data_IF_920780785864
#
_entry.id   IF_920780785864
#
_cell.length_a   1.000
_cell.length_b   1.000
_cell.length_c   1.000
_cell.angle_alpha   90.00
_cell.angle_beta   90.00
_cell.angle_gamma   90.00
#
_symmetry.space_group_name_H-M   'P 1'
#
loop_
_entity.id
_entity.type
_entity.pdbx_description
1 polymer ?
#
# COMPACT_ATOMS: atom_id res chain seq x y z
N UNK A 1 -2.14 -2.40 -15.89
CA UNK A 1 -2.17 -0.96 -15.19
C UNK A 1 -1.06 -0.25 -15.04
N UNK A 2 0.28 -1.20 -14.76
CA UNK A 2 1.75 -0.21 -15.59
C UNK A 2 1.94 0.48 -16.92
N UNK A 3 0.78 0.00 -18.10
CA UNK A 3 0.82 0.44 -19.24
C UNK A 3 -0.07 1.70 -19.58
N UNK A 4 -0.78 1.86 -18.34
CA UNK A 4 -1.72 2.72 -18.89
C UNK A 4 -1.10 4.19 -19.30
N UNK A 5 -0.34 5.04 -18.36
CA UNK A 5 0.80 5.97 -18.29
C UNK A 5 1.27 6.16 -19.38
N UNK A 6 1.76 4.58 -20.47
CA UNK A 6 2.46 4.66 -21.90
C UNK A 6 1.34 5.26 -22.85
N UNK A 7 0.05 4.27 -22.60
CA UNK A 7 -0.90 5.08 -23.42
C UNK A 7 -1.20 5.86 -23.84
N UNK A 8 -1.63 6.72 -22.75
CA UNK A 8 -1.72 8.20 -22.35
C UNK A 8 -0.52 9.19 -22.64
N UNK A 9 0.27 8.63 -22.95
CA UNK A 9 2.11 9.62 -23.85
C UNK A 9 1.65 9.18 -25.31
N UNK A 10 1.63 8.05 -25.94
CA UNK A 10 0.95 8.08 -27.04
C UNK A 10 0.09 8.34 -27.86
N UNK A 11 -1.11 8.67 -27.07
CA UNK A 11 -2.27 9.96 -27.24
C UNK A 11 -2.00 11.20 -27.10
N UNK A 12 -0.42 11.61 -26.66
CA UNK A 12 -0.12 12.83 -26.72
C UNK A 12 -0.35 13.45 -25.53
N UNK A 13 -1.05 12.97 -24.46
CA UNK A 13 -1.41 13.83 -23.00
C UNK A 13 0.26 14.10 -22.83
N UNK A 14 1.48 13.95 -22.71
CA UNK A 14 2.85 14.49 -22.40
C UNK A 14 2.77 15.63 -23.32
N UNK A 15 2.17 16.12 -24.12
CA UNK A 15 2.45 17.18 -25.27
C UNK A 15 1.88 18.69 -24.44
N UNK A 16 1.02 18.53 -23.50
CA UNK A 16 0.14 19.46 -22.78
C UNK A 16 0.87 19.21 -21.01
N UNK A 17 1.33 18.66 -20.60
CA UNK A 17 1.88 18.25 -19.23
C UNK A 17 2.33 17.34 -19.30
N UNK A 18 3.05 16.57 -17.59
CA UNK A 18 3.43 15.45 -17.09
C UNK A 18 2.16 14.62 -16.62
N UNK A 19 2.26 13.68 -17.07
CA UNK A 19 1.63 12.28 -16.12
C UNK A 19 2.12 11.99 -15.47
N UNK A 20 1.44 12.15 -14.17
CA UNK A 20 1.39 11.87 -13.04
C UNK A 20 0.96 10.30 -12.55
N UNK A 21 1.64 9.39 -12.20
CA UNK A 21 1.05 8.31 -11.49
C UNK A 21 1.49 7.52 -10.33
N UNK A 22 0.15 8.00 -9.28
CA UNK A 22 0.34 7.62 -7.78
C UNK A 22 0.62 6.07 -7.80
N UNK A 23 1.33 5.88 -6.50
CA UNK A 23 1.63 4.35 -6.20
C UNK A 23 1.62 4.62 -4.54
N UNK A 24 0.95 3.57 -3.79
CA UNK A 24 0.94 3.77 -2.19
C UNK A 24 2.04 3.11 -1.63
N UNK A 25 2.85 2.42 -2.06
CA UNK A 25 4.22 2.15 -1.91
C UNK A 25 5.02 2.75 -2.46
N UNK A 26 6.62 3.00 -1.78
CA UNK A 26 7.59 3.49 -2.42
C UNK A 26 8.53 2.48 -3.63
N UNK A 27 8.19 0.99 -3.11
CA UNK A 27 9.18 -0.13 -3.88
C UNK A 27 8.33 -0.20 -5.32
N UNK A 28 6.94 0.01 -5.39
CA UNK A 28 6.12 -0.27 -6.31
C UNK A 28 6.30 1.39 -7.50
N UNK A 29 6.66 2.13 -6.67
CA UNK A 29 6.66 3.65 -7.46
C UNK A 29 8.25 2.99 -8.41
N UNK A 30 9.12 3.30 -7.75
CA UNK A 30 10.57 2.91 -7.91
C UNK A 30 10.38 2.08 -9.12
N UNK A 31 10.33 0.93 -8.86
CA UNK A 31 10.08 -0.65 -9.71
C UNK A 31 9.61 -0.47 -10.94
N UNK A 32 8.39 0.08 -10.86
CA UNK A 32 7.59 0.12 -12.12
C UNK A 32 8.24 1.66 -13.08
N UNK A 33 8.49 2.57 -12.09
CA UNK A 33 9.11 3.29 -13.14
C UNK A 33 10.57 3.01 -13.92
N UNK A 34 11.26 2.18 -13.23
CA UNK A 34 12.47 1.78 -13.84
C UNK A 34 12.33 0.68 -15.18
N UNK A 35 11.48 -0.19 -14.85
CA UNK A 35 10.96 -1.12 -15.77
C UNK A 35 10.13 -0.83 -17.21
N UNK A 36 9.51 0.83 -17.11
CA UNK A 36 8.71 1.18 -18.08
C UNK A 36 10.27 2.61 -18.63
N UNK A 37 10.76 2.79 -17.86
CA UNK A 37 11.94 3.06 -18.70
C UNK A 37 12.87 2.25 -19.39
N UNK A 38 13.00 1.21 -18.90
CA UNK A 38 13.76 0.01 -19.64
C UNK A 38 12.31 -0.61 -20.89
N UNK A 39 11.51 -0.72 -20.93
CA UNK A 39 10.48 -0.64 -21.75
C UNK A 39 10.25 0.75 -23.03
N UNK A 40 10.52 1.91 -22.61
CA UNK A 40 10.33 2.80 -23.32
C UNK A 40 12.35 3.06 -24.15
N UNK A 41 13.06 1.71 -23.75
CA UNK A 41 14.70 1.97 -23.78
C UNK A 41 14.95 3.56 -23.78
N UNK A 42 14.40 4.49 -22.38
CA UNK A 42 15.02 5.40 -22.32
C UNK A 42 16.14 5.20 -20.68
N UNK A 43 16.17 6.34 -20.53
CA UNK A 43 17.00 6.71 -19.39
C UNK A 43 16.42 7.03 -17.67
N UNK A 44 16.25 6.04 -16.91
CA UNK A 44 15.47 6.67 -15.77
C UNK A 44 16.24 7.41 -15.23
N UNK A 45 15.51 8.70 -14.77
CA UNK A 45 15.27 10.13 -14.24
C UNK A 45 15.49 11.31 -15.59
N UNK A 46 15.35 10.94 -16.63
CA UNK A 46 14.88 11.64 -17.65
C UNK A 46 13.73 11.88 -18.43
N UNK A 47 12.70 10.84 -19.25
CA UNK A 47 11.88 11.03 -19.78
C UNK A 47 10.80 10.19 -19.05
N UNK A 48 11.03 9.36 -18.10
CA UNK A 48 10.37 8.48 -17.11
C UNK A 48 11.50 8.70 -16.08
N UNK A 49 10.58 9.25 -14.57
CA UNK A 49 11.27 9.65 -13.36
C UNK A 49 10.43 9.19 -12.37
N UNK A 50 10.83 8.85 -11.05
CA UNK A 50 10.12 8.61 -10.03
C UNK A 50 10.50 9.86 -8.94
N UNK A 51 9.45 10.15 -7.83
CA UNK A 51 9.73 11.06 -6.97
C UNK A 51 8.82 10.31 -5.53
N UNK A 52 9.82 9.88 -4.47
CA UNK A 52 9.45 9.58 -2.87
C UNK A 52 10.33 10.09 -1.72
N UNK A 53 9.59 10.22 -0.84
CA UNK A 53 9.77 10.71 0.18
C UNK A 53 11.55 10.21 0.43
N UNK A 54 12.42 11.76 0.47
CA UNK A 54 14.10 12.13 0.59
C UNK A 54 14.57 11.59 -0.89
N UNK A 55 13.71 11.35 -2.23
CA UNK A 55 14.63 10.97 -3.26
C UNK A 55 13.62 11.52 -4.40
N UNK A 56 14.26 11.86 -4.94
CA UNK A 56 13.81 12.59 -6.31
C UNK A 56 14.35 12.45 -7.43
N UNK A 57 13.60 11.67 -8.61
CA UNK A 57 15.34 10.67 -9.64
C UNK A 57 14.27 11.52 -11.04
N UNK A 58 13.84 12.91 -10.98
CA UNK A 58 13.08 13.50 -12.05
C UNK A 58 14.21 14.41 -12.91
N UNK A 59 13.51 15.07 -13.84
CA UNK A 59 14.22 16.15 -14.63
C UNK A 59 13.53 16.80 -15.22
N UNK A 60 13.63 18.01 -16.14
CA UNK A 60 12.81 18.89 -16.85
C UNK A 60 12.17 18.47 -18.14
N UNK A 61 12.76 16.83 -18.58
CA UNK A 61 12.52 16.22 -20.01
C UNK A 61 11.75 15.00 -19.00
N UNK A 62 11.33 15.18 -17.57
CA UNK A 62 10.58 13.63 -17.17
C UNK A 62 9.27 14.48 -17.46
N UNK A 63 8.25 13.43 -18.72
CA UNK A 63 7.06 13.12 -19.14
C UNK A 63 5.97 11.98 -18.67
N UNK A 64 6.59 11.62 -17.99
CA UNK A 64 5.83 10.81 -17.10
C UNK A 64 6.94 10.47 -15.69
N UNK A 65 5.95 10.83 -14.36
CA UNK A 65 6.34 10.68 -13.19
C UNK A 65 5.26 9.60 -12.34
N UNK A 66 6.33 8.60 -11.94
CA UNK A 66 5.49 7.70 -10.86
C UNK A 66 6.06 8.38 -9.24
N UNK A 67 4.96 8.45 -8.31
CA UNK A 67 4.94 9.11 -7.19
C UNK A 67 4.45 8.58 -6.03
N UNK A 68 4.79 8.70 -4.93
CA UNK A 68 4.02 8.11 -3.93
C UNK A 68 2.90 8.71 -3.77
N UNK A 69 1.81 8.48 -3.24
CA UNK A 69 0.58 9.25 -3.11
C UNK A 69 0.99 10.85 -2.00
N UNK A 70 1.89 10.61 -1.28
CA UNK A 70 2.01 11.64 -0.24
C UNK A 70 2.71 12.39 -0.89
N UNK A 71 3.49 12.35 -2.03
CA UNK A 71 4.47 12.81 -2.87
C UNK A 71 3.22 13.81 -3.67
N UNK A 72 2.87 13.32 -4.68
CA UNK A 72 1.05 14.54 -4.97
C UNK A 72 0.60 15.21 -3.88
N UNK A 73 0.27 14.88 -2.74
CA UNK A 73 -0.28 15.72 -2.03
C UNK A 73 0.69 16.68 -1.31
N UNK A 74 2.14 16.57 -1.51
CA UNK A 74 2.63 17.92 -1.02
C UNK A 74 2.82 18.31 -2.19
N UNK A 75 3.16 17.98 -3.29
CA UNK A 75 2.68 18.86 -4.40
C UNK A 75 1.22 19.91 -4.42
N UNK A 76 0.51 19.02 -4.59
CA UNK A 76 -0.99 19.90 -3.92
C UNK A 76 -0.81 20.78 -2.96
N UNK A 77 -0.35 20.60 -1.83
CA UNK A 77 0.03 22.06 -1.36
C UNK A 77 0.45 23.07 -1.44
N UNK A 78 1.76 23.21 -2.52
CA UNK A 78 2.28 24.09 -3.39
C UNK A 78 1.55 25.03 -4.40
N UNK A 79 0.45 23.50 -5.56
CA UNK A 79 -0.29 24.39 -6.78
C UNK A 79 -1.24 23.25 -6.35
N UNK A 80 -2.21 23.74 -6.07
CA UNK A 80 -3.89 23.50 -5.43
C UNK A 80 -4.01 23.19 -6.97
N UNK A 81 -3.93 23.80 -8.22
CA UNK A 81 -4.51 23.20 -9.46
C UNK A 81 -3.98 22.53 -10.30
N UNK A 82 -2.34 22.14 -9.50
CA UNK A 82 -1.94 21.04 -10.00
C UNK A 82 -1.44 20.96 -11.91
N UNK A 83 -0.98 22.49 -12.61
CA UNK A 83 -1.26 22.87 -13.36
C UNK A 83 0.15 21.73 -14.30
N UNK A 84 0.92 21.65 -13.73
CA UNK A 84 2.33 20.89 -14.03
C UNK A 84 2.04 19.45 -14.76
N UNK A 85 0.54 19.22 -14.55
CA UNK A 85 0.15 17.52 -14.93
C UNK A 85 -1.81 17.28 -15.82
N UNK A 86 -1.09 17.22 -17.25
CA UNK A 86 -2.42 16.90 -18.14
C UNK A 86 -3.44 15.55 -17.36
N UNK A 87 -2.82 14.89 -16.96
CA UNK A 87 -3.38 13.53 -16.60
C UNK A 87 -2.57 12.77 -14.76
N UNK A 88 -3.48 12.71 -14.26
CA UNK A 88 -3.35 11.77 -12.80
C UNK A 88 -3.62 10.40 -13.22
N UNK A 89 -3.01 9.69 -12.69
CA UNK A 89 -3.27 8.28 -12.73
C UNK A 89 -3.55 7.80 -10.70
N UNK A 90 -4.73 7.65 -10.48
CA UNK A 90 -4.14 6.97 -9.15
C UNK A 90 -4.29 5.45 -9.14
N UNK A 91 -3.34 4.89 -8.93
CA UNK A 91 -3.59 3.43 -8.76
C UNK A 91 -3.76 3.00 -7.43
N UNK A 92 -3.41 1.46 -7.62
CA UNK A 92 -3.51 0.47 -6.59
C UNK A 92 -4.71 1.08 -5.58
N UNK A 93 -6.19 1.86 -5.92
CA UNK A 93 -6.95 2.86 -4.90
C UNK A 93 -7.93 2.13 -3.95
N UNK A 94 -7.46 0.25 -4.21
CA UNK A 94 -8.42 0.11 -2.87
C UNK A 94 -7.58 -0.17 -2.27
N UNK A 95 -5.92 -0.01 -1.95
CA UNK A 95 -5.55 -0.04 -0.74
C UNK A 95 -5.83 0.92 0.60
N UNK A 96 -6.65 2.21 0.00
CA UNK A 96 -7.35 2.81 0.80
C UNK A 96 -6.70 3.51 1.84
N UNK A 97 -5.48 4.12 1.54
CA UNK A 97 -4.59 5.05 2.30
C UNK A 97 -5.20 5.97 2.48
N UNK A 98 -4.51 6.85 4.11
CA UNK A 98 -4.96 7.86 4.23
C UNK A 98 -4.81 9.50 3.33
N UNK A 99 -3.63 9.28 2.73
CA UNK A 99 -3.51 9.91 1.76
C UNK A 99 -3.99 10.01 0.43
N UNK A 100 -4.36 9.07 0.06
CA UNK A 100 -5.05 8.43 -1.41
C UNK A 100 -6.75 8.97 -0.99
N UNK A 101 -7.12 9.29 0.13
CA UNK A 101 -8.70 9.32 0.38
C UNK A 101 -8.83 10.91 0.74
N UNK A 102 -7.16 11.84 0.98
CA UNK A 102 -7.30 12.98 0.94
C UNK A 102 -7.51 13.85 -0.23
N UNK A 103 -6.57 12.74 -1.08
CA UNK A 103 -6.00 13.28 -2.50
C UNK A 103 -7.51 12.79 -3.33
N UNK A 104 -8.70 12.01 -3.19
CA UNK A 104 -9.48 12.20 -3.68
C UNK A 104 -10.78 12.80 -3.88
N UNK A 105 -10.82 13.50 -2.32
CA UNK A 105 -11.56 14.51 -2.06
C UNK A 105 -10.73 16.23 -1.97
N UNK A 106 -9.72 15.93 -2.88
CA UNK A 106 -8.84 17.08 -3.70
C UNK A 106 -8.99 17.15 -4.97
N UNK A 107 -8.70 15.80 -5.42
CA UNK A 107 -8.76 16.14 -7.04
C UNK A 107 -10.07 16.01 -7.60
N UNK A 108 -11.12 15.59 -6.93
CA UNK A 108 -12.45 15.73 -6.91
C UNK A 108 -12.73 17.73 -7.19
N UNK A 109 -12.15 18.11 -6.52
CA UNK A 109 -12.34 19.44 -6.63
C UNK A 109 -11.91 20.31 -7.78
N UNK A 110 -10.34 19.92 -8.03
CA UNK A 110 -9.52 19.99 -8.76
C UNK A 110 -10.24 19.62 -10.48
N UNK A 111 -10.75 18.29 -10.57
CA UNK A 111 -11.24 18.17 -11.98
C UNK A 111 -12.85 18.71 -12.01
N UNK A 112 -13.69 19.30 -11.19
CA UNK A 112 -14.31 20.30 -11.34
C UNK A 112 -14.35 21.42 -11.65
N UNK A 113 -13.00 22.11 -11.53
CA UNK A 113 -12.41 23.24 -12.12
C UNK A 113 -11.85 23.40 -13.66
N UNK A 114 -10.75 22.18 -13.69
CA UNK A 114 -9.54 21.83 -14.73
C UNK A 114 -10.82 20.73 -15.37
N UNK A 115 -11.53 21.17 -16.55
CA UNK A 115 -11.61 20.38 -17.64
C UNK A 115 -10.05 19.46 -18.65
N UNK A 116 -9.25 20.09 -18.28
CA UNK A 116 -8.13 19.90 -18.79
C UNK A 116 -7.78 18.89 -18.88
N UNK A 117 -7.37 18.68 -17.85
CA UNK A 117 -7.02 17.88 -16.75
C UNK A 117 -8.17 15.88 -16.33
N UNK A 118 -7.21 15.19 -17.31
CA UNK A 118 -7.90 14.01 -17.14
C UNK A 118 -6.95 13.37 -16.22
N UNK A 119 -8.16 12.76 -14.79
CA UNK A 119 -8.15 11.94 -13.61
C UNK A 119 -8.85 10.45 -13.97
N UNK A 120 -8.19 9.18 -14.02
CA UNK A 120 -8.14 7.64 -13.78
C UNK A 120 -7.80 7.04 -12.54
N UNK A 121 -8.30 6.71 -12.20
CA UNK A 121 -8.20 5.70 -10.65
C UNK A 121 -8.59 4.48 -10.99
N UNK A 122 -7.11 3.46 -11.02
CA UNK A 122 -7.44 2.19 -11.16
C UNK A 122 -7.62 1.33 -9.27
N UNK A 123 -8.21 0.46 -9.98
CA UNK A 123 -8.52 -0.84 -8.28
C UNK A 123 -8.72 -1.88 -9.08
N UNK A 124 -7.88 -2.84 -8.27
CA UNK A 124 -8.02 -4.23 -8.23
C UNK A 124 -9.29 -5.21 -7.71
N UNK A 125 -10.28 -4.20 -6.73
CA UNK A 125 -11.13 -4.89 -6.31
C UNK A 125 -12.79 -4.43 -7.15
N UNK A 126 -13.91 -4.99 -7.00
CA UNK A 126 -15.08 -5.08 -7.83
C UNK A 126 -15.80 -4.14 -7.56
N UNK A 127 -15.26 -3.12 -6.20
CA UNK A 127 -16.05 -1.95 -5.57
C UNK A 127 -15.36 -0.96 -6.44
N UNK A 128 -15.87 -0.88 -7.82
CA UNK A 128 -15.57 0.24 -8.39
C UNK A 128 -16.87 1.38 -8.39
N UNK A 129 -17.68 0.90 -7.75
CA UNK A 129 -19.05 1.58 -8.03
C UNK A 129 -18.82 2.50 -7.24
N UNK A 130 -18.62 2.60 -6.04
CA UNK A 130 -18.18 3.84 -5.19
C UNK A 130 -17.79 4.76 -5.23
N UNK A 131 -16.18 4.27 -6.05
CA UNK A 131 -15.37 5.87 -6.79
C UNK A 131 -16.01 6.09 -7.72
N UNK A 132 -16.93 5.14 -8.33
CA UNK A 132 -17.62 6.01 -9.99
C UNK A 132 -18.82 7.24 -9.31
N UNK A 133 -19.67 6.68 -8.34
CA UNK A 133 -20.24 7.48 -7.54
C UNK A 133 -20.09 8.70 -6.83
N UNK A 134 -18.42 8.60 -6.05
CA UNK A 134 -18.14 9.29 -5.46
C UNK A 134 -17.33 10.88 -6.45
N UNK A 135 -16.71 10.52 -7.51
CA UNK A 135 -16.63 11.59 -8.64
C UNK A 135 -18.07 11.73 -9.77
N UNK A 136 -18.78 11.46 -9.27
CA UNK A 136 -20.21 12.43 -9.64
C UNK A 136 -20.71 11.16 -11.39
N UNK A 137 -20.62 9.78 -10.83
CA UNK A 137 -21.21 8.68 -11.84
C UNK A 137 -20.39 8.62 -12.77
N UNK A 138 -19.17 8.18 -13.02
CA UNK A 138 -18.21 8.43 -14.08
C UNK A 138 -18.03 6.50 -14.59
N UNK A 139 -17.86 6.60 -15.75
CA UNK A 139 -17.18 5.74 -16.47
C UNK A 139 -16.65 4.78 -16.33
N UNK A 140 -17.22 3.24 -15.48
CA UNK A 140 -16.54 2.24 -15.49
C UNK A 140 -16.00 1.19 -16.28
N UNK A 141 -14.35 0.93 -16.19
CA UNK A 141 -14.66 0.34 -17.34
C UNK A 141 -13.63 -1.08 -16.87
N UNK A 142 -14.42 -2.20 -17.00
CA UNK A 142 -13.70 -3.55 -16.46
C UNK A 142 -12.77 -4.27 -16.91
N UNK A 143 -11.63 -4.36 -17.20
CA UNK A 143 -10.68 -5.16 -17.33
C UNK A 143 -10.66 -6.72 -17.17
N UNK A 144 -11.59 -7.56 -17.85
CA UNK A 144 -11.48 -8.93 -17.62
C UNK A 144 -9.77 -9.61 -17.40
N UNK A 145 -10.32 -9.96 -15.76
CA UNK A 145 -8.73 -10.54 -15.77
C UNK A 145 -8.34 -12.03 -16.35
N UNK A 146 -7.05 -12.24 -16.56
CA UNK A 146 -6.66 -13.02 -17.15
C UNK A 146 -6.05 -14.02 -16.19
N UNK A 147 -6.52 -14.65 -15.00
CA UNK A 147 -6.35 -15.55 -14.06
C UNK A 147 -7.12 -17.01 -14.10
N UNK A 148 -6.07 -17.46 -14.21
CA UNK A 148 -6.87 -19.13 -13.87
C UNK A 148 -7.27 -19.24 -13.10
N UNK A 149 -8.23 -20.73 -13.17
CA UNK A 149 -8.98 -20.95 -11.70
C UNK A 149 -7.68 -21.12 -10.39
N UNK A 150 -8.44 -20.64 -9.11
CA UNK A 150 -7.90 -21.50 -8.31
C UNK A 150 -8.66 -22.32 -7.19
N UNK A 151 -7.81 -23.31 -7.22
CA UNK A 151 -9.19 -24.20 -6.08
C UNK A 151 -8.98 -23.63 -4.56
N UNK A 152 -9.83 -23.14 -3.88
CA UNK A 152 -9.83 -22.69 -2.66
C UNK A 152 -10.36 -23.89 -1.46
N UNK A 153 -9.30 -24.06 -0.63
CA UNK A 153 -9.40 -25.47 0.44
C UNK A 153 -9.66 -24.34 1.64
N UNK A 154 -10.54 -24.86 2.87
CA UNK A 154 -10.90 -24.14 4.29
C UNK A 154 -10.39 -25.32 4.67
N UNK A 155 -9.90 -24.75 6.19
CA UNK A 155 -9.91 -25.56 7.61
C UNK A 155 -10.86 -26.36 7.81
N UNK A 156 -11.19 -27.25 8.35
CA UNK A 156 -12.75 -28.38 9.16
C UNK A 156 -12.25 -27.52 10.16
N UNK A 157 -11.64 -27.38 10.94
CA UNK A 157 -11.62 -26.77 12.54
C UNK A 157 -10.80 -25.18 12.38
N UNK A 158 -11.06 -24.35 13.17
CA UNK A 158 -10.39 -23.48 13.53
C UNK A 158 -9.28 -23.86 14.20
N UNK A 159 -8.28 -22.81 13.88
CA UNK A 159 -6.92 -23.07 13.94
C UNK A 159 -6.26 -21.65 14.73
N UNK A 160 -5.67 -22.17 16.14
CA UNK A 160 -5.05 -21.79 17.11
C UNK A 160 -4.11 -21.27 17.22
N UNK A 161 -3.05 -21.90 16.35
CA UNK A 161 -1.82 -21.87 16.14
C UNK A 161 -1.73 -21.83 13.97
N UNK A 162 -1.80 -20.22 14.05
CA UNK A 162 -2.02 -19.99 12.83
C UNK A 162 -0.41 -20.59 11.83
N UNK A 163 0.76 -20.32 13.08
CA UNK A 163 2.25 -20.33 12.72
C UNK A 163 2.57 -21.59 12.18
N UNK A 164 2.28 -22.51 13.11
CA UNK A 164 2.52 -24.10 13.12
C UNK A 164 1.00 -24.58 12.40
N UNK A 165 0.26 -24.42 11.92
CA UNK A 165 -0.75 -25.19 10.77
C UNK A 165 -0.44 -24.21 9.54
N UNK A 166 0.48 -23.34 9.01
CA UNK A 166 1.27 -22.91 7.74
C UNK A 166 2.24 -24.00 7.89
N UNK A 167 2.97 -24.33 8.72
CA UNK A 167 4.18 -24.92 8.46
C UNK A 167 3.92 -26.21 8.40
N UNK A 168 2.92 -26.98 8.59
CA UNK A 168 2.27 -28.09 8.57
C UNK A 168 1.74 -28.54 7.23
N UNK A 169 0.54 -27.31 6.65
CA UNK A 169 0.70 -27.07 5.14
C UNK A 169 1.50 -26.78 4.32
N UNK A 170 2.45 -25.95 4.39
CA UNK A 170 3.75 -25.86 3.77
C UNK A 170 4.76 -27.10 3.52
N UNK A 171 4.69 -28.15 4.48
CA UNK A 171 5.15 -29.10 4.28
C UNK A 171 4.87 -30.26 3.73
N UNK A 172 3.12 -30.50 3.87
CA UNK A 172 2.32 -31.16 3.09
C UNK A 172 2.45 -31.00 1.67
N UNK A 173 1.89 -29.61 1.21
CA UNK A 173 2.28 -29.43 -0.18
C UNK A 173 3.71 -29.41 -0.87
N UNK A 174 4.87 -29.41 -0.21
CA UNK A 174 6.12 -29.86 -0.62
C UNK A 174 6.15 -31.06 -0.72
N UNK A 175 6.01 -32.19 0.26
CA UNK A 175 5.94 -33.60 0.09
C UNK A 175 5.22 -34.51 -1.00
N UNK A 176 3.79 -34.05 -0.39
CA UNK A 176 2.81 -34.31 -1.67
C UNK A 176 3.00 -34.04 -2.73
N UNK A 177 3.98 -33.38 -3.23
CA UNK A 177 3.73 -33.41 -4.87
C UNK A 177 4.51 -34.95 -5.63
N UNK A 178 4.09 -35.30 -6.56
CA UNK A 178 4.50 -36.00 -7.34
C UNK A 178 5.92 -36.00 -8.38
N UNK A 179 6.45 -36.61 -8.07
CA UNK A 179 7.93 -36.66 -8.81
C UNK A 179 8.43 -36.04 -9.95
N UNK A 180 8.33 -35.13 -10.98
CA UNK A 180 8.68 -34.74 -12.27
C UNK A 180 7.93 -34.08 -12.98
N UNK A 181 6.45 -33.53 -11.66
CA UNK A 181 6.35 -31.78 -12.71
C UNK A 181 6.78 -30.92 -12.10
N UNK A 182 7.37 -30.16 -12.99
CA UNK A 182 8.02 -28.49 -12.78
C UNK A 182 7.58 -28.15 -11.08
N UNK A 183 8.71 -28.05 -10.37
CA UNK A 183 8.63 -27.55 -8.69
C UNK A 183 7.55 -26.49 -8.83
N UNK A 184 6.71 -26.49 -8.54
CA UNK A 184 5.38 -24.97 -8.10
C UNK A 184 6.03 -24.26 -6.95
N UNK A 185 5.80 -22.95 -7.01
CA UNK A 185 6.48 -21.88 -6.06
C UNK A 185 5.19 -21.78 -5.21
N UNK A 186 5.32 -21.78 -3.67
CA UNK A 186 4.47 -21.40 -2.58
C UNK A 186 4.57 -20.01 -2.40
N UNK A 187 3.71 -19.35 -1.75
CA UNK A 187 3.77 -17.94 -1.36
C UNK A 187 2.72 -18.17 0.21
N UNK A 188 3.28 -18.36 1.45
CA UNK A 188 2.50 -18.19 2.67
C UNK A 188 2.68 -16.90 3.10
N UNK A 189 0.81 -16.29 3.36
CA UNK A 189 0.59 -15.16 4.37
C UNK A 189 0.94 -15.35 6.19
N UNK A 190 1.53 -14.45 6.08
CA UNK A 190 1.79 -14.24 7.64
C UNK A 190 1.76 -12.56 8.06
N UNK A 191 1.20 -12.32 9.25
CA UNK A 191 1.10 -10.93 9.48
C UNK A 191 2.09 -9.90 10.34
N UNK A 192 3.40 -10.50 10.17
CA UNK A 192 4.42 -9.77 10.96
C UNK A 192 6.30 -10.57 10.45
N UNK A 193 6.83 -9.64 11.16
CA UNK A 193 8.28 -10.30 10.62
C UNK A 193 8.41 -11.39 11.64
N UNK A 194 8.58 -10.94 12.88
CA UNK A 194 8.20 -12.19 14.35
C UNK A 194 7.89 -13.60 13.60
N UNK A 195 6.36 -13.30 13.45
CA UNK A 195 5.96 -14.79 12.44
C UNK A 195 6.19 -15.35 11.08
N UNK A 196 7.02 -14.42 10.81
CA UNK A 196 7.82 -14.83 9.21
C UNK A 196 9.35 -15.24 9.66
N UNK A 197 9.68 -14.85 10.38
CA UNK A 197 11.08 -15.51 10.71
C UNK A 197 10.77 -17.02 11.79
N UNK A 198 10.19 -16.97 12.84
CA UNK A 198 9.98 -18.13 12.88
C UNK A 198 8.89 -19.25 12.24
N UNK A 199 8.60 -19.03 11.14
CA UNK A 199 7.84 -19.72 10.11
C UNK A 199 9.00 -20.36 9.29
N UNK A 200 9.90 -19.90 8.67
CA UNK A 200 11.09 -20.04 8.20
C UNK A 200 11.76 -20.86 8.90
N UNK A 201 12.17 -20.07 10.17
CA UNK A 201 13.01 -21.10 10.98
C UNK A 201 12.32 -22.59 11.10
N UNK A 202 11.15 -22.94 11.37
CA UNK A 202 10.20 -24.03 11.57
C UNK A 202 10.10 -24.88 10.24
N UNK A 203 10.23 -24.31 9.21
CA UNK A 203 9.60 -24.94 7.74
C UNK A 203 11.39 -25.56 8.23
N UNK A 204 12.39 -24.65 7.94
CA UNK A 204 13.97 -25.24 7.76
C UNK A 204 14.32 -26.53 8.66
N UNK A 205 13.85 -26.53 10.03
CA UNK A 205 14.19 -27.25 10.86
C UNK A 205 12.94 -28.59 10.92
N UNK A 206 11.89 -28.57 10.58
CA UNK A 206 10.77 -30.24 10.26
C UNK A 206 11.69 -30.43 8.90
N UNK A 207 12.31 -29.74 7.71
CA UNK A 207 12.60 -30.31 6.88
C UNK A 207 13.90 -31.08 7.12
N UNK A 208 15.33 -30.50 8.00
CA UNK A 208 16.08 -31.16 8.44
C UNK A 208 16.29 -32.30 9.20
N UNK A 209 14.85 -32.43 10.05
CA UNK A 209 14.66 -33.75 10.23
C UNK A 209 14.34 -34.60 9.73
N UNK A 210 13.50 -34.77 8.74
CA UNK A 210 13.00 -36.03 7.69
C UNK A 210 14.56 -36.06 6.46
N UNK A 211 14.81 -37.50 6.46
CA UNK A 211 15.65 -38.57 5.98
C UNK A 211 14.83 -38.19 3.87
N UNK A 212 16.22 -37.86 3.18
CA UNK A 212 15.64 -37.88 1.62
C UNK A 212 14.97 -36.26 1.13
N UNK A 213 14.51 -35.71 2.20
CA UNK A 213 13.56 -34.47 1.95
C UNK A 213 14.14 -33.53 0.55
N UNK A 214 13.24 -33.58 -0.57
CA UNK A 214 13.78 -32.69 -1.80
C UNK A 214 14.13 -30.76 -1.24
N UNK A 215 15.29 -30.30 -1.75
CA UNK A 215 15.47 -28.97 -1.15
C UNK A 215 14.39 -28.10 -1.25
N UNK A 216 14.30 -27.13 -0.42
CA UNK A 216 13.35 -26.10 -0.34
C UNK A 216 14.09 -24.65 -0.21
N UNK A 217 13.76 -23.96 -1.16
CA UNK A 217 14.48 -22.61 -0.90
C UNK A 217 13.63 -21.35 -0.21
N UNK A 218 13.58 -21.52 0.95
CA UNK A 218 12.76 -20.49 1.96
C UNK A 218 13.26 -19.20 2.18
N UNK A 219 12.22 -18.08 1.71
CA UNK A 219 12.89 -16.94 1.51
C UNK A 219 11.84 -15.73 2.39
N UNK A 220 11.98 -15.21 3.25
CA UNK A 220 11.30 -14.33 4.36
C UNK A 220 11.03 -12.78 3.24
N UNK A 221 10.00 -12.32 2.94
CA UNK A 221 9.80 -11.05 2.22
C UNK A 221 8.81 -10.08 3.86
N UNK A 222 9.46 -8.80 3.89
CA UNK A 222 8.67 -8.11 5.02
C UNK A 222 9.24 -6.48 4.68
N UNK A 223 8.53 -5.23 5.08
CA UNK A 223 9.44 -4.52 4.54
C UNK A 223 10.40 -3.42 5.19
N UNK A 224 10.80 -3.99 6.27
CA UNK A 224 11.84 -3.67 6.55
C UNK A 224 13.40 -4.40 6.06
N UNK A 225 13.34 -5.43 5.46
CA UNK A 225 13.73 -6.38 5.01
C UNK A 225 15.05 -5.42 3.45
N UNK A 226 16.18 -5.53 4.08
CA UNK A 226 17.34 -5.02 3.11
C UNK A 226 16.76 -5.09 1.28
N UNK A 227 17.35 -4.06 0.69
CA UNK A 227 16.79 -4.03 -0.69
C UNK A 227 17.35 -5.30 -1.97
N UNK A 228 18.17 -6.15 -1.22
CA UNK A 228 19.53 -6.82 -1.91
C UNK A 228 18.60 -8.42 -1.62
N UNK A 229 18.09 -8.17 -0.32
CA UNK A 229 17.56 -9.32 -0.29
C UNK A 229 16.16 -9.67 -0.84
N UNK A 230 15.28 -8.79 -1.15
CA UNK A 230 14.36 -8.36 -1.56
C UNK A 230 14.21 -8.81 -2.87
N UNK A 231 15.28 -8.39 -3.50
CA UNK A 231 15.83 -8.87 -4.84
C UNK A 231 15.44 -10.41 -5.53
N UNK A 232 15.83 -11.04 -3.98
CA UNK A 232 16.45 -12.51 -4.20
C UNK A 232 15.08 -13.70 -4.64
N UNK A 233 13.61 -12.88 -3.64
CA UNK A 233 12.85 -13.49 -4.19
C UNK A 233 12.42 -13.42 -5.75
N UNK A 234 12.30 -12.46 -6.64
CA UNK A 234 12.06 -12.72 -8.19
C UNK A 234 13.33 -13.86 -9.08
N UNK A 235 14.22 -13.85 -8.03
CA UNK A 235 15.52 -14.45 -9.25
C UNK A 235 14.93 -16.05 -9.24
N UNK A 236 15.04 -16.72 -10.19
CA UNK A 236 14.80 -18.11 -10.65
C UNK A 236 15.33 -19.25 -9.49
N UNK A 237 14.71 -20.02 -8.73
CA UNK A 237 15.92 -20.87 -8.06
C UNK A 237 16.87 -21.52 -9.07
N UNK A 238 18.08 -21.89 -8.71
CA UNK A 238 18.56 -22.64 -9.42
C UNK A 238 18.22 -24.23 -9.30
N UNK A 239 18.39 -24.77 -9.99
CA UNK A 239 18.06 -26.64 -10.26
C UNK A 239 16.93 -26.67 -10.16
N UNK A 240 15.84 -26.36 -10.36
CA UNK A 240 14.32 -26.48 -10.06
C UNK A 240 13.90 -26.66 -8.82
N UNK A 241 14.98 -26.09 -7.66
CA UNK A 241 14.50 -25.66 -6.07
C UNK A 241 12.77 -25.59 -6.25
N UNK A 242 11.86 -26.00 -5.39
CA UNK A 242 11.12 -24.96 -4.98
C UNK A 242 11.20 -23.79 -4.23
N UNK A 243 10.80 -23.06 -4.32
CA UNK A 243 10.46 -21.84 -3.93
C UNK A 243 9.73 -21.79 -2.35
N UNK A 244 9.74 -21.03 -1.93
CA UNK A 244 8.62 -20.75 -0.43
C UNK A 244 9.02 -19.42 -0.26
N UNK A 245 7.82 -18.46 -0.55
CA UNK A 245 8.37 -17.57 0.02
C UNK A 245 7.24 -16.91 1.49
N UNK A 246 7.68 -16.38 2.05
CA UNK A 246 7.17 -16.31 3.79
C UNK A 246 6.50 -14.99 3.60
N UNK A 247 5.23 -14.14 3.61
CA UNK A 247 5.07 -12.72 3.19
C UNK A 247 4.24 -12.13 4.28
N UNK A 248 4.36 -10.82 4.34
CA UNK A 248 3.55 -10.10 4.68
C UNK A 248 2.21 -9.48 3.60
N UNK A 249 1.29 -8.53 3.63
CA UNK A 249 0.55 -7.89 2.78
C UNK A 249 1.55 -7.52 1.78
N UNK A 250 2.85 -7.26 2.00
CA UNK A 250 3.38 -7.14 0.89
C UNK A 250 3.56 -7.60 -0.27
N UNK A 251 3.13 -8.70 -0.44
CA UNK A 251 2.93 -9.56 -1.73
C UNK A 251 1.33 -9.63 -2.16
N UNK A 252 0.63 -8.94 -1.80
CA UNK A 252 -1.28 -9.48 -1.47
C UNK A 252 -1.19 -8.50 -2.64
N UNK A 253 -0.50 -7.45 -2.80
CA UNK A 253 -1.22 -5.77 -4.12
C UNK A 253 0.12 -6.00 -5.02
N UNK A 254 1.04 -5.55 -4.41
CA UNK A 254 2.57 -4.31 -4.70
C UNK A 254 3.67 -5.55 -5.50
N UNK A 255 3.70 -6.67 -5.35
CA UNK A 255 4.99 -7.72 -5.57
C UNK A 255 4.02 -8.66 -6.86
N UNK A 256 4.17 -9.43 -7.55
CA UNK A 256 4.10 -10.11 -8.32
C UNK A 256 5.25 -10.89 -8.26
N UNK A 257 5.70 -11.78 -7.55
CA UNK A 257 6.28 -13.64 -7.69
C UNK A 257 5.66 -14.33 -8.58
N UNK A 258 6.95 -14.35 -9.59
CA UNK A 258 6.32 -15.42 -10.50
C UNK A 258 6.36 -16.78 -10.18
N UNK A 259 5.85 -18.00 -10.76
CA UNK A 259 5.88 -19.10 -10.41
C UNK A 259 5.18 -19.70 -9.46
N UNK A 260 4.30 -18.81 -8.86
CA UNK A 260 3.65 -18.95 -7.44
C UNK A 260 2.13 -19.78 -7.74
N UNK A 261 1.87 -20.83 -7.41
CA UNK A 261 0.90 -21.93 -7.33
C UNK A 261 0.01 -22.37 -6.32
N UNK A 262 0.91 -22.23 -5.28
CA UNK A 262 0.61 -22.87 -3.84
C UNK A 262 -0.14 -21.19 -3.57
N UNK A 263 -0.80 -20.73 -2.25
CA UNK A 263 -1.22 -20.29 -1.48
C UNK A 263 -1.37 -20.19 -0.23
N UNK A 264 -0.97 -20.14 0.85
CA UNK A 264 -1.33 -20.47 2.12
C UNK A 264 -1.62 -19.09 2.83
N UNK A 265 -2.74 -19.16 3.07
CA UNK A 265 -3.26 -17.64 3.84
C UNK A 265 -3.60 -18.12 5.39
N UNK A 266 -2.95 -17.59 6.49
CA UNK A 266 -2.99 -17.48 7.97
C UNK A 266 -4.80 -16.86 8.28
N UNK A 267 -5.07 -15.68 7.30
CA UNK A 267 -6.39 -15.18 7.76
C UNK A 267 -6.19 -14.13 8.23
N UNK A 268 -5.01 -13.53 8.48
CA UNK A 268 -4.15 -12.39 9.90
C UNK A 268 -3.42 -11.03 8.84
N UNK A 269 -3.60 -10.07 9.47
CA UNK A 269 -2.56 -8.72 8.85
C UNK A 269 -2.12 -7.69 10.33
N UNK A 270 -1.32 -7.64 10.07
CA UNK A 270 -1.33 -6.01 11.35
C UNK A 270 -1.45 -4.83 10.53
N UNK A 271 -2.31 -4.35 11.17
CA UNK A 271 -3.32 -2.90 11.12
C UNK A 271 -2.82 -1.90 11.91
N UNK A 272 -2.53 -0.17 11.99
CA UNK A 272 -2.47 0.48 12.95
C UNK A 272 -3.76 0.92 12.91
N UNK A 273 -4.30 1.19 14.37
CA UNK A 273 -5.39 1.39 14.90
C UNK A 273 -4.95 2.14 15.81
N UNK A 274 -5.87 3.20 16.00
CA UNK A 274 -6.05 4.46 17.34
C UNK A 274 -7.31 4.52 18.15
N UNK A 275 -6.71 4.59 19.39
CA UNK A 275 -7.55 4.59 19.91
C UNK A 275 -7.16 5.62 20.30
N UNK A 276 -8.79 6.63 20.64
CA UNK A 276 -9.02 7.95 20.83
C UNK A 276 -9.46 8.53 22.12
N UNK A 277 -9.02 7.29 23.18
CA UNK A 277 -9.46 7.43 24.80
C UNK A 277 -8.15 8.08 25.13
N UNK A 278 -6.82 7.24 24.73
CA UNK A 278 -5.18 6.79 24.71
C UNK A 278 -4.67 7.80 23.89
N UNK A 279 -5.28 8.75 22.80
CA UNK A 279 -4.71 9.25 22.18
C UNK A 279 -3.08 9.08 21.16
N UNK A 280 -3.58 7.27 21.35
CA UNK A 280 -2.03 6.67 20.37
C UNK A 280 -2.46 5.54 19.56
N UNK A 281 -1.71 5.61 18.76
CA UNK A 281 -1.75 5.08 17.32
C UNK A 281 -1.04 3.29 17.77
N UNK A 282 -1.38 2.27 17.50
CA UNK A 282 -1.14 0.96 17.85
C UNK A 282 -1.26 -0.07 16.90
N UNK A 283 0.08 -0.91 16.91
CA UNK A 283 0.07 -1.74 15.78
C UNK A 283 -0.50 -3.24 16.20
N UNK A 284 -1.81 -3.87 15.97
CA UNK A 284 -2.51 -4.45 16.24
C UNK A 284 -2.59 -5.80 15.03
N UNK A 285 -2.65 -6.79 15.53
CA UNK A 285 -2.88 -8.26 14.55
C UNK A 285 -4.90 -8.04 14.19
N UNK A 286 -5.06 -8.34 12.92
CA UNK A 286 -6.54 -8.52 12.75
C UNK A 286 -6.71 -9.46 11.93
N UNK A 287 -7.81 -10.09 11.58
CA UNK A 287 -8.54 -10.93 11.02
C UNK A 287 -8.25 -9.77 9.54
N UNK A 288 -7.98 -10.14 8.21
CA UNK A 288 -8.35 -9.97 6.80
C UNK A 288 -9.76 -9.32 6.39
N UNK A 289 -9.95 -8.62 5.35
CA UNK A 289 -11.15 -9.15 4.90
C UNK A 289 -11.12 -9.71 3.72
N UNK A 290 -12.75 -10.44 4.12
CA UNK A 290 -12.73 -10.99 2.52
C UNK A 290 -11.98 -10.90 1.04
N UNK A 291 -12.49 -9.18 0.51
CA UNK A 291 -11.89 -8.47 -0.14
C UNK A 291 -10.12 -9.26 -0.30
N UNK A 292 -9.66 -9.12 0.42
CA UNK A 292 -7.93 -9.34 0.80
C UNK A 292 -7.82 -10.94 0.57
N UNK A 293 -8.39 -11.91 1.24
CA UNK A 293 -8.36 -13.10 1.08
C UNK A 293 -8.75 -13.44 -0.31
N UNK A 294 -9.49 -12.68 -1.21
CA UNK A 294 -9.69 -13.38 -2.30
C UNK A 294 -8.50 -12.63 -3.31
N UNK A 295 -7.89 -11.41 -3.16
CA UNK A 295 -6.88 -11.35 -3.72
C UNK A 295 -5.48 -12.12 -3.18
N UNK A 296 -5.51 -12.56 -1.79
CA UNK A 296 -4.29 -13.50 -1.51
C UNK A 296 -4.43 -14.46 -2.53
N UNK A 297 -5.90 -15.27 -2.44
CA UNK A 297 -6.22 -16.92 -3.01
C UNK A 297 -5.55 -16.64 -4.65
N UNK A 298 -6.00 -15.06 -5.13
CA UNK A 298 -5.88 -15.11 -6.41
C UNK A 298 -3.87 -14.70 -7.02
N UNK A 299 -3.20 -14.65 -6.06
CA UNK A 299 -1.93 -14.67 -6.05
C UNK A 299 -1.23 -16.21 -7.14
N UNK A 300 -2.05 -17.37 -6.83
CA UNK A 300 -2.04 -18.84 -7.08
C UNK A 300 -2.69 -18.69 -8.68
N UNK A 301 -3.12 -17.79 -8.91
CA UNK A 301 -4.11 -17.88 -10.58
C UNK A 301 -3.34 -17.34 -11.27
N UNK A 302 -1.86 -16.73 -11.51
CA UNK A 302 -1.35 -15.56 -12.51
C UNK A 302 -0.63 -16.45 -13.64
N UNK A 303 0.06 -17.78 -12.74
CA UNK A 303 0.60 -18.12 -14.30
C UNK A 303 -0.03 -19.60 -14.31
N UNK A 304 -0.83 -20.12 -13.79
CA UNK A 304 -1.37 -21.34 -13.99
C UNK A 304 -2.82 -21.40 -12.85
N UNK A 305 -3.43 -22.51 -13.68
CA UNK A 305 -4.04 -23.00 -12.38
C UNK A 305 -3.54 -23.67 -10.83
N UNK A 306 -4.13 -23.14 -9.74
CA UNK A 306 -3.52 -23.22 -8.81
C UNK A 306 -4.01 -23.20 -7.91
N UNK A 307 -3.56 -23.32 -6.20
CA UNK A 307 -4.41 -23.80 -5.23
C UNK A 307 -4.25 -23.07 -4.29
N UNK A 308 -5.58 -22.50 -3.03
CA UNK A 308 -5.05 -21.66 -2.04
C UNK A 308 -5.92 -22.51 -0.99
N UNK A 309 -5.18 -22.73 0.13
CA UNK A 309 -5.11 -22.59 1.60
C UNK A 309 -5.48 -22.25 2.80
N UNK A 310 -6.62 -21.65 2.98
CA UNK A 310 -7.17 -20.84 3.88
C UNK A 310 -7.00 -21.57 4.87
N UNK A 311 -6.54 -21.15 6.29
CA UNK A 311 -5.96 -22.09 7.61
C UNK A 311 -7.48 -21.51 8.26
N UNK A 312 -8.11 -21.09 8.02
CA UNK A 312 -9.49 -20.40 8.23
C UNK A 312 -10.81 -21.40 8.24
N UNK A 313 -12.02 -21.00 9.09
CA UNK A 313 -12.96 -22.37 8.13
C UNK A 313 -13.64 -21.63 7.27
N UNK A 314 -14.63 -22.21 6.61
CA UNK A 314 -15.55 -21.50 5.49
C UNK A 314 -16.81 -20.65 6.19
N UNK A 315 -16.96 -20.82 7.42
CA UNK A 315 -17.78 -20.60 8.55
C UNK A 315 -16.97 -18.96 8.82
N UNK A 316 -15.86 -19.06 9.44
CA UNK A 316 -15.13 -18.07 9.45
C UNK A 316 -15.27 -16.52 8.35
N UNK A 317 -14.93 -17.03 6.98
CA UNK A 317 -14.48 -16.77 5.89
C UNK A 317 -16.00 -15.86 5.55
N UNK A 318 -16.81 -16.67 5.61
CA UNK A 318 -18.51 -15.68 5.49
C UNK A 318 -19.07 -15.09 6.36
N UNK A 319 -18.89 -15.41 8.07
CA UNK A 319 -20.02 -14.55 8.42
C UNK A 319 -19.04 -13.96 9.79
N UNK A 320 -17.76 -14.04 10.03
CA UNK A 320 -16.56 -13.14 10.47
C UNK A 320 -15.83 -12.65 9.61
N UNK A 321 -15.26 -12.64 9.29
CA UNK A 321 -14.35 -11.73 7.79
C UNK A 321 -15.48 -10.43 7.33
N UNK A 322 -15.21 -9.06 7.58
CA UNK A 322 -15.66 -8.12 6.85
C UNK A 322 -15.39 -8.36 5.62
N UNK A 323 -16.31 -7.77 4.73
CA UNK A 323 -16.55 -8.02 3.35
C UNK A 323 -15.16 -7.20 2.75
N UNK A 324 -14.93 -5.80 3.12
CA UNK A 324 -14.08 -5.06 2.80
C UNK A 324 -13.34 -4.32 3.88
N UNK A 325 -11.87 -3.70 4.15
CA UNK A 325 -11.50 -3.55 4.68
C UNK A 325 -11.46 -2.64 5.18
N UNK A 326 -11.72 -1.63 6.37
CA UNK A 326 -11.96 -0.03 7.27
C UNK A 326 -10.86 0.79 6.49
N UNK A 327 -11.33 1.63 5.96
CA UNK A 327 -10.40 3.04 5.46
C UNK A 327 -9.42 3.41 6.59
N UNK A 328 -8.02 3.02 6.30
CA UNK A 328 -7.43 4.13 7.58
C UNK A 328 -7.78 5.22 7.71
N UNK A 329 -8.54 6.19 6.82
CA UNK A 329 -8.84 7.68 7.56
C UNK A 329 -9.80 7.48 9.04
N UNK A 330 -10.77 6.18 9.17
CA UNK A 330 -11.08 5.53 10.21
C UNK A 330 -10.72 5.55 11.33
N UNK A 331 -9.02 4.96 11.04
CA UNK A 331 -8.63 4.01 12.21
C UNK A 331 -7.54 5.33 13.12
N UNK A 332 -6.90 6.05 12.19
CA UNK A 332 -5.48 6.34 12.51
C UNK A 332 -5.80 8.17 13.30
N UNK A 333 -4.66 8.35 13.79
CA UNK A 333 -4.92 9.80 14.07
C UNK A 333 -4.92 10.95 13.07
N UNK A 334 -5.38 11.48 12.93
CA UNK A 334 -6.14 12.38 11.48
C UNK A 334 -5.47 14.05 12.20
N UNK A 335 -4.34 14.07 13.21
CA UNK A 335 -4.01 15.70 13.20
C UNK A 335 -2.89 15.98 12.08
N UNK A 336 -2.51 14.78 11.17
CA UNK A 336 -1.16 15.91 10.55
C UNK A 336 -2.27 16.02 8.89
N UNK A 337 -3.61 15.14 9.07
CA UNK A 337 -4.66 15.24 7.62
C UNK A 337 -5.16 16.73 8.12
N UNK A 338 -5.58 16.80 9.39
CA UNK A 338 -6.19 18.35 9.95
C UNK A 338 -5.48 19.40 9.43
N UNK A 339 -4.38 19.39 10.19
CA UNK A 339 -3.18 20.60 9.67
C UNK A 339 -2.88 20.65 8.12
N UNK A 340 -2.84 19.31 6.92
CA UNK A 340 -2.35 19.55 5.76
C UNK A 340 -4.01 19.91 5.24
N UNK A 341 -5.52 19.76 5.47
CA UNK A 341 -6.42 20.84 4.87
C UNK A 341 -6.76 21.55 5.35
N UNK A 342 -6.37 22.08 6.25
CA UNK A 342 -6.45 23.98 6.51
C UNK A 342 -5.25 24.23 5.98
N UNK A 343 -4.47 23.93 6.11
CA UNK A 343 -3.37 24.69 4.80
C UNK A 343 -3.64 24.56 3.63
N UNK A 344 -4.15 24.25 3.14
CA UNK A 344 -4.87 23.96 1.73
C UNK A 344 -6.14 25.02 1.55
N UNK A 345 -6.29 25.65 2.16
CA UNK A 345 -7.46 26.40 2.66
C UNK A 345 -9.03 25.79 2.94
N UNK A 346 -8.98 24.34 3.44
CA UNK A 346 -9.95 23.86 3.90
C UNK A 346 -11.04 24.33 4.75
N UNK A 347 -11.83 25.47 4.83
CA UNK A 347 -12.45 26.04 6.45
C UNK A 347 -13.34 24.56 7.06
N UNK A 348 -14.16 24.32 6.55
CA UNK A 348 -15.52 23.18 7.14
C UNK A 348 -14.79 21.26 6.79
N UNK A 349 -14.10 21.17 7.93
CA UNK A 349 -13.85 19.59 7.45
C UNK A 349 -14.33 18.62 7.83
N UNK A 350 -15.83 19.11 8.49
CA UNK A 350 -16.68 18.22 8.14
C UNK A 350 -17.77 18.22 7.15
N UNK A 351 -17.66 19.38 6.49
CA UNK A 351 -17.91 19.39 5.11
C UNK A 351 -16.99 18.65 3.66
N UNK A 352 -15.95 18.31 4.09
CA UNK A 352 -14.85 17.69 3.33
C UNK A 352 -15.53 16.49 2.89
N UNK A 353 -15.58 16.28 1.35
CA UNK A 353 -16.11 15.70 0.74
C UNK A 353 -14.55 13.98 0.82
N UNK A 354 -15.13 13.87 1.91
CA UNK A 354 -14.19 12.02 2.06
C UNK A 354 -15.26 10.88 1.19
N UNK A 355 -14.61 10.34 1.02
CA UNK A 355 -15.31 9.05 0.37
C UNK A 355 -15.63 7.94 1.11
N UNK A 356 -14.91 7.95 2.12
CA UNK A 356 -15.42 7.17 3.79
C UNK A 356 -15.19 8.37 5.07
N UNK A 357 -15.85 9.39 5.58
CA UNK A 357 -15.69 10.17 6.21
C UNK A 357 -15.42 9.70 7.87
N UNK A 358 -14.06 10.37 8.52
CA UNK A 358 -13.52 9.63 9.71
C UNK A 358 -14.73 10.03 10.83
N UNK A 359 -14.69 9.39 11.83
CA UNK A 359 -15.28 9.83 13.07
C UNK A 359 -15.52 11.23 13.52
N UNK A 360 -16.52 12.25 13.55
CA UNK A 360 -16.27 13.28 13.69
C UNK A 360 -15.29 13.74 15.37
N UNK A 361 -15.67 12.84 16.45
CA UNK A 361 -14.96 12.42 17.43
C UNK A 361 -13.75 12.24 17.00
N UNK A 362 -12.99 11.79 16.30
CA UNK A 362 -11.34 11.36 15.47
C UNK A 362 -10.90 13.50 15.00
N UNK A 363 -11.77 14.04 14.35
CA UNK A 363 -11.77 14.96 13.55
C UNK A 363 -11.46 16.26 14.94
N UNK A 364 -12.52 16.08 15.69
CA UNK A 364 -12.30 17.26 16.78
C UNK A 364 -11.48 17.03 17.99
N UNK A 365 -10.82 15.84 18.44
CA UNK A 365 -9.98 15.60 19.22
C UNK A 365 -8.28 15.88 18.52
N UNK A 366 -7.73 15.53 17.06
CA UNK A 366 -7.21 16.44 15.92
C UNK A 366 -6.92 17.70 15.96
N UNK A 367 -8.22 18.36 15.81
CA UNK A 367 -8.41 19.83 16.12
C UNK A 367 -8.05 20.14 17.48
N UNK A 368 -8.41 20.00 18.19
CA UNK A 368 -7.90 20.19 19.82
C UNK A 368 -6.75 19.74 20.28
N UNK A 369 -6.20 18.92 19.65
CA UNK A 369 -4.74 18.56 19.73
C UNK A 369 -3.43 19.81 18.88
N UNK A 370 -4.14 20.32 17.83
CA UNK A 370 -3.08 21.04 16.77
C UNK A 370 -3.40 22.40 17.89
N UNK A 371 -4.33 23.17 18.53
CA UNK A 371 -4.90 24.01 18.60
C UNK A 371 -3.84 23.96 20.47
N UNK A 372 -3.73 23.22 21.16
CA UNK A 372 -2.97 23.27 21.83
C UNK A 372 -1.32 22.81 21.83
N UNK A 373 -1.09 22.61 20.37
CA UNK A 373 0.33 22.39 19.73
C UNK A 373 0.72 23.90 19.73
N UNK A 374 -0.49 24.92 19.20
CA UNK A 374 -0.54 26.24 19.05
C UNK A 374 -0.18 26.60 17.25
N UNK A 375 -0.76 25.69 16.53
CA UNK A 375 -0.52 25.32 14.78
C UNK A 375 -2.21 25.90 14.99
N UNK A 376 -3.38 25.81 15.18
CA UNK A 376 -4.27 26.26 14.70
C UNK A 376 -4.70 27.60 16.25
N UNK A 377 -5.22 28.21 15.64
CA UNK A 377 -6.10 29.82 17.11
C UNK A 377 -7.24 29.40 17.27
N UNK A 378 -7.80 30.28 18.47
CA UNK A 378 -9.41 29.87 18.84
C UNK A 378 -10.26 29.68 17.56
N UNK A 379 -9.93 30.32 16.85
CA UNK A 379 -11.04 30.01 15.52
C UNK A 379 -10.40 28.81 14.31
N UNK A 380 -10.01 28.44 15.15
CA UNK A 380 -9.91 26.96 13.93
C UNK A 380 -8.92 27.53 12.94
N UNK A 381 -8.43 28.64 12.83
CA UNK A 381 -7.23 28.98 11.71
C UNK A 381 -6.05 28.88 11.94
N UNK A 382 -5.21 28.75 10.86
CA UNK A 382 -4.09 28.17 10.84
C UNK A 382 -3.18 29.14 11.28
N UNK A 383 -2.00 28.84 12.40
CA UNK A 383 -1.58 30.35 12.64
C UNK A 383 0.12 30.25 11.81
N UNK A 384 0.87 30.91 12.55
CA UNK A 384 2.44 30.96 11.68
C UNK A 384 3.01 29.64 11.80
N UNK A 385 2.90 29.17 13.14
CA UNK A 385 3.75 27.88 13.51
C UNK A 385 3.24 26.95 12.78
N UNK A 386 1.94 27.12 12.73
CA UNK A 386 1.07 25.80 12.20
C UNK A 386 1.18 25.64 10.53
N UNK A 387 1.54 27.08 9.83
CA UNK A 387 2.27 26.84 8.42
C UNK A 387 3.53 26.21 8.39
N UNK A 388 4.51 26.69 9.46
CA UNK A 388 5.79 25.70 9.24
C UNK A 388 5.51 24.63 9.40
N UNK A 389 4.79 24.51 10.62
CA UNK A 389 5.04 22.74 10.53
C UNK A 389 4.31 21.65 9.35
N UNK A 390 3.57 22.72 8.40
CA UNK A 390 3.06 21.74 7.23
C UNK A 390 4.03 21.26 6.31
N UNK A 391 5.08 21.77 6.45
CA UNK A 391 6.91 22.08 5.40
C UNK A 391 7.23 20.56 6.16
N UNK A 392 7.33 20.60 7.15
CA UNK A 392 7.84 19.30 7.75
C UNK A 392 7.12 17.98 7.66
N UNK A 393 7.65 16.77 6.92
CA UNK A 393 7.03 15.64 6.80
C UNK A 393 6.98 14.62 8.08
N UNK A 394 6.51 14.98 9.28
CA UNK A 394 6.83 14.92 10.88
C UNK A 394 5.07 14.96 11.59
N UNK A 395 4.75 14.33 12.15
CA UNK A 395 4.21 14.65 13.03
C UNK A 395 4.05 16.06 13.91
N UNK A 396 2.57 16.14 14.18
CA UNK A 396 2.72 17.62 14.81
C UNK A 396 3.35 18.16 15.89
N UNK A 397 3.56 17.39 16.63
CA UNK A 397 4.18 17.34 17.93
C UNK A 397 5.62 17.40 17.93
N UNK A 398 6.08 16.62 16.73
CA UNK A 398 7.84 16.16 16.25
C UNK A 398 8.05 17.56 15.97
N UNK A 399 7.02 18.19 14.30
CA UNK A 399 7.78 19.37 14.15
C UNK A 399 7.65 20.94 14.65
N UNK A 400 6.85 20.70 15.65
CA UNK A 400 6.86 21.78 16.83
C UNK A 400 7.95 21.63 17.39
N UNK A 401 8.46 20.38 18.31
CA UNK A 401 9.94 20.14 18.27
C UNK A 401 11.20 20.77 18.06
N UNK A 402 10.74 20.54 16.46
CA UNK A 402 12.16 21.23 15.74
C UNK A 402 12.17 22.39 15.09
N UNK A 403 10.84 22.92 15.22
CA UNK A 403 10.66 24.40 14.90
C UNK A 403 11.43 25.12 16.33
N UNK A 404 10.64 24.71 17.81
CA UNK A 404 11.40 25.43 18.86
C UNK A 404 12.77 24.86 19.21
N UNK A 405 13.34 23.73 18.67
CA UNK A 405 14.69 23.81 18.98
C UNK A 405 15.76 24.81 18.50
N UNK A 406 15.23 25.32 17.52
CA UNK A 406 16.21 26.43 16.20
C UNK A 406 16.09 27.67 17.77
N UNK A 407 14.92 28.41 18.60
CA UNK A 407 15.30 29.24 19.31
C UNK A 407 15.90 28.84 20.91
N UNK A 408 15.77 27.38 21.10
CA UNK A 408 16.60 26.90 21.86
C UNK A 408 18.03 26.34 22.25
N UNK A 409 18.65 26.61 20.58
CA UNK A 409 19.88 26.50 20.52
C UNK A 409 20.29 24.93 20.49
N UNK A 410 19.62 23.76 20.51
CA UNK A 410 19.20 22.46 20.59
C UNK A 410 19.33 21.80 19.34
N UNK A 411 18.67 22.28 18.06
CA UNK A 411 18.17 21.78 16.37
C UNK A 411 19.04 20.94 16.32
N UNK A 412 20.20 20.76 16.39
CA UNK A 412 21.31 19.67 15.84
C UNK A 412 20.89 17.96 16.80
N UNK A 413 20.68 18.10 17.95
CA UNK A 413 20.51 17.28 18.78
C UNK A 413 19.03 16.80 18.51
N UNK A 414 18.13 17.53 18.28
CA UNK A 414 16.87 17.31 18.57
C UNK A 414 16.52 16.34 17.02
N UNK A 415 17.73 17.03 15.54
CA UNK A 415 17.53 16.54 14.38
C UNK A 415 17.71 14.93 14.63
N UNK A 416 18.68 14.70 15.60
CA UNK A 416 18.73 13.04 15.77
C UNK A 416 18.36 12.42 16.84
N UNK A 417 17.27 12.91 17.38
CA UNK A 417 16.09 12.20 17.93
C UNK A 417 14.69 12.20 17.13
N UNK A 418 14.59 10.99 16.35
CA UNK A 418 13.56 10.37 15.93
C UNK A 418 12.42 10.25 17.18
#
# INVERSE_FOLDING_TARGET
MILLPQYLHEDGYTKLGMIGCTQPRRVAAMSVAKRVAEEMNVKLGEEIGYAIRFEDCTSEKTMIKYMTDGILLRESLRESDLDNYSAIIMDEAHERSLNTDVLFGLLRNVVARRHDLKLIVTSATMDATKFAMFFGNVPVFTIPGRTFPVDILYSKNPQEDYVDAAVKQALQVHLGGQPGKSCRDMLIFMPGQEDIEVTCELIAERLGELDEAPPLAILPIYSQLPSDLQAKIFQKAPDGIRKCVVATNIAETSLTVDGIMFVIDSGYCKLKVYNPKIGMDALQIFPISQANANQRAGRAGRTGPGQAYRLYTHRQYKDELLITTVPEIQRTNLANVVLLLKSLGVQDLLQFHFMDPPPEDNILNSMYQLWVLGALDNTGTLTPLGRNMVEFPLDPALSKMLIVSVDMGCSADCLLLP
#
